data_IF_555844891270
#
_entry.id   IF_555844891270
#
_cell.length_a   1.000
_cell.length_b   1.000
_cell.length_c   1.000
_cell.angle_alpha   90.00
_cell.angle_beta   90.00
_cell.angle_gamma   90.00
#
_symmetry.space_group_name_H-M   'P 1'
#
loop_
_entity.id
_entity.type
_entity.pdbx_description
1 polymer ?
#
# COMPACT_ATOMS: atom_id res chain seq x y z
N UNK A 1 11.23 14.98 2.95
CA UNK A 1 10.09 16.20 2.59
C UNK A 1 9.08 15.27 2.89
N UNK A 2 8.00 15.14 3.94
CA UNK A 2 6.81 14.62 3.89
C UNK A 2 5.51 15.21 3.41
N UNK A 3 5.08 14.13 2.77
CA UNK A 3 3.52 14.56 2.32
C UNK A 3 2.45 14.98 3.30
N UNK A 4 2.56 16.79 3.20
CA UNK A 4 1.58 17.05 4.08
C UNK A 4 0.35 17.24 3.01
N UNK A 5 -0.94 16.68 3.44
CA UNK A 5 -2.58 16.37 2.66
C UNK A 5 -3.07 17.88 3.89
N UNK A 6 -3.58 18.08 2.85
CA UNK A 6 -5.16 18.70 4.08
C UNK A 6 -5.93 18.28 4.06
N UNK A 7 -7.13 17.40 4.72
CA UNK A 7 -8.17 16.80 4.98
C UNK A 7 -9.19 17.63 4.12
N UNK A 8 -9.20 18.06 3.94
CA UNK A 8 -10.49 19.34 2.98
C UNK A 8 -10.08 18.99 1.36
N UNK A 9 -9.04 18.29 0.77
CA UNK A 9 -8.55 18.27 -0.58
C UNK A 9 -9.37 17.02 -1.46
N UNK A 10 -9.84 17.08 -2.41
CA UNK A 10 -10.54 16.92 -3.14
C UNK A 10 -9.92 15.21 -3.58
N UNK A 11 -10.48 14.19 -3.79
CA UNK A 11 -9.82 12.96 -4.04
C UNK A 11 -8.65 13.56 -5.67
N UNK A 12 -9.33 14.21 -6.90
CA UNK A 12 -8.29 14.26 -7.56
C UNK A 12 -6.89 14.86 -7.38
N UNK A 13 -7.02 16.02 -6.62
CA UNK A 13 -6.28 17.19 -5.55
C UNK A 13 -5.28 16.31 -5.01
N UNK A 14 -5.47 15.18 -4.31
CA UNK A 14 -4.64 14.49 -3.50
C UNK A 14 -3.69 13.25 -4.30
N UNK A 15 -4.76 12.86 -5.71
CA UNK A 15 -4.03 12.14 -6.34
C UNK A 15 -2.87 13.13 -7.26
N UNK A 16 -2.88 14.13 -7.45
CA UNK A 16 -2.36 15.17 -8.21
C UNK A 16 -1.17 15.26 -7.52
N UNK A 17 -1.22 15.82 -5.94
CA UNK A 17 -0.14 16.00 -5.42
C UNK A 17 0.94 14.91 -5.46
N UNK A 18 0.24 13.47 -4.56
CA UNK A 18 1.05 12.44 -4.53
C UNK A 18 1.69 11.95 -5.84
N UNK A 19 0.99 11.82 -7.20
CA UNK A 19 1.82 12.06 -8.78
C UNK A 19 3.44 12.97 -8.66
N UNK A 20 3.03 14.62 -8.68
CA UNK A 20 3.79 15.36 -8.44
C UNK A 20 4.68 14.93 -7.59
N UNK A 21 4.80 14.88 -6.42
CA UNK A 21 5.58 14.07 -5.38
C UNK A 21 6.88 12.92 -5.78
N UNK A 22 6.37 11.73 -6.72
CA UNK A 22 6.58 10.95 -7.03
C UNK A 22 7.24 10.84 -7.97
N UNK A 23 7.04 12.01 -9.24
CA UNK A 23 7.62 12.97 -10.00
C UNK A 23 8.92 13.35 -9.84
N UNK A 24 8.46 14.40 -9.03
CA UNK A 24 9.83 15.46 -8.30
C UNK A 24 11.13 14.18 -7.97
N UNK A 25 10.97 13.18 -6.77
CA UNK A 25 11.70 12.25 -6.43
C UNK A 25 11.68 11.08 -7.83
N UNK A 26 11.74 11.68 -9.09
CA UNK A 26 12.14 10.67 -10.45
C UNK A 26 11.69 9.11 -10.72
N UNK A 27 10.31 8.83 -9.81
CA UNK A 27 9.67 7.87 -10.10
C UNK A 27 9.02 7.89 -11.16
N UNK A 28 8.72 7.01 -12.30
CA UNK A 28 8.10 6.64 -13.18
C UNK A 28 6.52 5.95 -12.90
N UNK A 29 5.85 7.01 -12.98
CA UNK A 29 4.17 6.05 -12.95
C UNK A 29 3.97 5.51 -13.54
N UNK A 30 3.35 4.24 -13.96
CA UNK A 30 3.56 3.28 -15.44
C UNK A 30 2.11 2.82 -15.53
N UNK A 31 1.30 3.25 -14.44
CA UNK A 31 -0.42 2.75 -14.46
C UNK A 31 -0.76 3.33 -12.88
N UNK A 32 -2.11 3.97 -12.83
CA UNK A 32 -2.52 4.68 -11.82
C UNK A 32 -4.30 4.06 -11.97
N UNK A 33 -4.77 4.02 -10.78
CA UNK A 33 -6.51 3.29 -10.78
C UNK A 33 -6.90 4.43 -9.47
N UNK A 34 -7.97 5.43 -10.17
CA UNK A 34 -8.05 6.41 -9.28
C UNK A 34 -9.58 6.23 -9.32
N UNK A 35 -10.51 5.05 -9.85
CA UNK A 35 -11.61 4.89 -10.00
C UNK A 35 -12.05 4.34 -8.68
N UNK A 36 -11.12 3.67 -7.80
CA UNK A 36 -11.36 2.53 -6.31
C UNK A 36 -12.24 2.94 -5.26
N UNK A 37 -13.62 3.18 -5.14
CA UNK A 37 -14.17 3.13 -4.00
C UNK A 37 -13.69 3.38 -2.59
N UNK A 38 -12.79 2.93 -2.41
CA UNK A 38 -11.69 3.16 -1.04
C UNK A 38 -10.53 4.47 -1.40
N UNK A 39 -10.35 4.77 -2.39
CA UNK A 39 -9.19 5.74 -3.11
C UNK A 39 -8.80 5.48 -4.58
N UNK A 40 -7.63 4.51 -4.53
CA UNK A 40 -6.85 4.34 -5.76
C UNK A 40 -5.34 3.90 -5.44
N UNK A 41 -4.63 4.15 -6.53
CA UNK A 41 -2.80 3.45 -5.89
C UNK A 41 -2.55 3.83 -7.64
N UNK A 42 -1.13 4.05 -7.25
CA UNK A 42 -0.11 4.22 -8.48
C UNK A 42 0.51 3.31 -8.75
N UNK A 43 0.98 2.54 -9.51
CA UNK A 43 2.28 1.72 -10.01
C UNK A 43 3.45 2.13 -10.74
N UNK A 44 4.36 1.95 -10.08
CA UNK A 44 5.70 2.40 -9.94
C UNK A 44 6.74 1.57 -11.39
N UNK A 45 7.23 2.11 -11.77
CA UNK A 45 7.93 1.24 -12.83
C UNK A 45 9.16 0.36 -12.13
N UNK A 46 9.27 -1.12 -12.00
CA UNK A 46 9.12 -2.18 -11.62
C UNK A 46 11.15 -2.10 -11.60
N UNK A 47 11.48 -1.44 -12.73
CA UNK A 47 12.78 -1.36 -12.68
C UNK A 47 13.78 0.01 -11.74
N UNK A 48 12.50 0.25 -11.24
CA UNK A 48 12.80 1.52 -9.93
C UNK A 48 12.54 1.27 -8.23
N UNK A 49 12.50 -0.34 -8.66
CA UNK A 49 12.09 -1.42 -6.76
C UNK A 49 13.32 -0.83 -6.24
N UNK A 50 14.65 -0.60 -6.38
CA UNK A 50 15.84 -0.68 -5.24
C UNK A 50 15.57 1.23 -4.80
N UNK A 51 15.39 1.57 -6.18
CA UNK A 51 15.43 2.95 -5.55
C UNK A 51 14.06 3.38 -4.82
N UNK A 52 12.92 2.94 -5.21
CA UNK A 52 11.99 2.95 -4.00
C UNK A 52 11.89 2.58 -2.90
N UNK A 53 12.93 1.11 -2.70
CA UNK A 53 13.25 0.58 -1.20
C UNK A 53 14.14 1.54 -0.67
N UNK A 54 15.49 2.29 -1.47
CA UNK A 54 16.25 3.24 -1.29
C UNK A 54 15.83 4.48 0.16
N UNK A 55 14.39 5.38 -0.91
CA UNK A 55 14.01 6.19 -0.25
C UNK A 55 12.68 5.92 0.69
N UNK A 56 11.87 5.03 0.58
CA UNK A 56 11.07 4.76 1.78
C UNK A 56 11.30 3.62 2.85
N UNK A 57 12.35 3.12 2.63
CA UNK A 57 12.54 1.49 3.24
C UNK A 57 14.08 1.48 3.72
N UNK A 58 14.81 2.67 3.84
CA UNK A 58 15.87 2.32 3.80
C UNK A 58 16.20 1.64 5.07
N UNK A 59 15.55 2.07 6.42
CA UNK A 59 15.90 1.78 7.89
C UNK A 59 15.06 0.21 8.62
N UNK A 60 14.82 -0.17 7.12
CA UNK A 60 13.80 -1.86 7.17
C UNK A 60 15.12 -2.32 6.83
N UNK A 61 15.14 -3.70 8.20
CA UNK A 61 16.42 -4.73 7.96
C UNK A 61 16.03 -4.85 6.40
N UNK A 62 17.35 -6.06 5.79
CA UNK A 62 17.65 -6.45 4.41
C UNK A 62 16.58 -8.03 4.77
N UNK A 63 16.54 -8.49 5.61
CA UNK A 63 16.01 -9.93 5.63
C UNK A 63 14.31 -9.36 5.27
N UNK A 64 13.96 -8.57 5.71
CA UNK A 64 12.27 -8.31 5.57
C UNK A 64 11.91 -7.46 4.14
N UNK A 65 13.03 -7.01 3.96
CA UNK A 65 12.99 -6.28 2.27
C UNK A 65 13.44 -7.17 0.87
N UNK A 66 14.26 -8.67 1.52
CA UNK A 66 14.19 -9.15 0.38
C UNK A 66 12.73 -9.84 0.13
N UNK A 67 12.72 -10.54 -1.19
CA UNK A 67 11.61 -11.58 -2.18
C UNK A 67 12.54 -12.37 -2.59
N UNK A 68 11.80 -13.69 -2.56
CA UNK A 68 12.58 -15.03 -3.23
C UNK A 68 12.25 -14.46 -5.14
N UNK A 69 11.35 -13.56 -5.29
CA UNK A 69 10.68 -13.61 -6.73
C UNK A 69 10.95 -11.68 -6.84
N UNK A 70 10.40 -11.20 -7.82
CA UNK A 70 10.74 -9.98 -8.08
C UNK A 70 9.69 -9.16 -6.72
N UNK A 71 10.14 -7.44 -7.07
CA UNK A 71 9.62 -6.48 -5.86
C UNK A 71 8.58 -5.63 -7.30
N UNK A 72 7.40 -5.12 -6.72
CA UNK A 72 6.78 -4.38 -7.47
C UNK A 72 5.92 -3.22 -6.44
N UNK A 73 6.99 -1.95 -6.28
CA UNK A 73 6.25 -0.58 -5.73
C UNK A 73 5.13 -0.14 -5.88
N UNK A 74 4.21 -0.18 -5.09
CA UNK A 74 3.27 0.68 -5.67
C UNK A 74 2.96 2.08 -4.47
N UNK A 75 2.32 3.11 -4.72
CA UNK A 75 1.67 4.12 -4.10
C UNK A 75 0.27 3.50 -3.59
N UNK A 76 -0.61 3.64 -2.63
CA UNK A 76 -1.90 3.12 -1.87
C UNK A 76 -2.73 4.75 -1.54
N UNK A 77 -3.50 5.33 -1.67
CA UNK A 77 -4.25 6.63 -1.40
C UNK A 77 -5.38 5.76 -0.95
N UNK A 78 -5.72 5.90 0.28
CA UNK A 78 -7.03 5.74 1.04
C UNK A 78 -7.48 7.03 1.59
N UNK A 79 -8.71 7.12 1.32
CA UNK A 79 -9.56 8.18 1.40
C UNK A 79 -10.10 8.19 2.60
N UNK A 80 -10.49 8.98 3.15
CA UNK A 80 -10.82 9.35 4.71
C UNK A 80 -12.27 8.52 4.97
N UNK A 81 -12.71 7.78 5.71
CA UNK A 81 -13.94 6.59 6.33
C UNK A 81 -13.69 5.40 5.00
N UNK A 82 -12.43 5.19 4.47
CA UNK A 82 -13.03 4.06 3.51
C UNK A 82 -12.22 3.32 3.84
N UNK A 83 -12.19 2.44 3.70
CA UNK A 83 -11.25 1.06 4.06
C UNK A 83 -11.60 -0.17 2.48
N UNK A 84 -10.34 -0.65 2.17
CA UNK A 84 -10.08 -1.85 1.59
C UNK A 84 -11.07 -3.47 1.96
N UNK A 85 -10.90 -4.04 1.22
CA UNK A 85 -11.46 -5.86 1.41
C UNK A 85 -10.88 -6.05 2.64
N UNK A 86 -11.21 -7.13 3.83
CA UNK A 86 -10.76 -7.71 4.24
C UNK A 86 -10.03 -8.86 3.33
N UNK A 87 -9.01 -9.29 3.50
CA UNK A 87 -8.13 -10.00 2.14
C UNK A 87 -7.33 -10.35 2.74
N UNK A 88 -6.74 -11.51 1.76
CA UNK A 88 -5.18 -11.93 1.69
C UNK A 88 -4.57 -12.29 0.16
N UNK A 89 -3.58 -12.69 0.11
CA UNK A 89 -2.91 -13.28 -0.66
C UNK A 89 -2.42 -14.70 -0.80
N UNK A 90 -2.09 -15.20 -1.65
CA UNK A 90 -1.39 -16.74 -1.78
C UNK A 90 0.03 -16.34 -2.70
N UNK A 91 0.29 -15.88 -3.25
CA UNK A 91 1.52 -15.25 -3.85
C UNK A 91 2.83 -14.35 -3.29
N UNK A 92 2.49 -13.53 -2.24
CA UNK A 92 3.03 -12.84 -1.93
C UNK A 92 2.67 -12.05 -0.37
N UNK A 93 4.20 -11.56 0.26
CA UNK A 93 3.88 -10.91 1.36
C UNK A 93 3.78 -9.08 0.99
N UNK A 94 3.74 -8.73 1.82
CA UNK A 94 3.99 -7.06 1.60
C UNK A 94 4.52 -6.28 2.78
N UNK A 95 5.05 -4.95 2.82
CA UNK A 95 5.85 -4.19 3.30
C UNK A 95 5.08 -2.82 3.01
N UNK A 96 4.55 -2.13 3.56
CA UNK A 96 4.12 -1.09 4.18
C UNK A 96 4.58 0.12 4.61
N UNK A 97 4.77 1.31 4.18
CA UNK A 97 5.14 2.76 5.15
C UNK A 97 3.73 3.86 5.27
N UNK A 98 3.99 4.38 5.96
CA UNK A 98 3.45 5.07 5.90
C UNK A 98 3.85 6.99 5.70
N UNK A 99 3.92 7.02 4.15
CA UNK A 99 4.47 8.23 3.88
C UNK A 99 3.29 9.40 4.05
N UNK A 100 2.20 9.54 3.95
CA UNK A 100 1.42 10.75 4.42
C UNK A 100 0.15 10.40 4.66
N UNK A 101 -0.46 11.63 5.50
CA UNK A 101 -1.31 11.20 6.63
C UNK A 101 -1.07 10.31 7.72
N UNK A 102 -2.83 9.87 8.00
CA UNK A 102 -2.34 8.13 9.00
C UNK A 102 -3.14 7.10 8.47
N UNK A 103 -3.14 6.34 9.13
CA UNK A 103 -3.87 4.95 8.47
C UNK A 103 -4.07 3.89 9.81
N UNK A 104 -5.90 3.49 9.76
CA UNK A 104 -5.80 2.18 10.05
C UNK A 104 -5.31 1.10 9.81
N UNK A 105 -4.72 -0.08 10.58
CA UNK A 105 -4.59 -1.45 9.82
C UNK A 105 -5.19 -2.30 10.70
N UNK A 106 -5.73 -3.67 9.98
CA UNK A 106 -6.21 -4.53 10.73
C UNK A 106 -5.30 -5.49 10.13
N UNK A 107 -4.77 -6.90 11.38
CA UNK A 107 -4.14 -7.77 10.67
C UNK A 107 -4.98 -8.97 11.59
N UNK A 108 -4.53 -10.36 10.77
CA UNK A 108 -4.95 -11.41 11.18
C UNK A 108 -4.40 -12.62 11.13
N UNK A 109 -4.25 -14.06 11.64
CA UNK A 109 -3.49 -15.07 11.02
C UNK A 109 -4.81 -16.02 10.45
N UNK A 110 -6.14 -15.16 11.10
CA UNK A 110 -7.74 -15.74 10.71
C UNK A 110 -8.51 -14.89 10.28
N UNK A 111 -9.40 -15.45 9.63
CA UNK A 111 -10.93 -15.08 9.02
C UNK A 111 -11.82 -13.75 10.11
N UNK A 112 -11.28 -13.95 11.12
CA UNK A 112 -11.95 -12.81 12.51
C UNK A 112 -10.53 -11.90 12.43
N UNK A 113 -11.12 -10.16 12.57
CA UNK A 113 -11.00 -9.53 12.44
C UNK A 113 -10.17 -9.45 13.95
N UNK A 114 -8.99 -8.67 13.91
CA UNK A 114 -8.40 -8.08 15.37
C UNK A 114 -8.44 -6.76 15.23
N UNK A 115 -8.32 -6.06 16.82
CA UNK A 115 -8.04 -4.36 16.56
C UNK A 115 -7.47 -3.50 15.64
N UNK A 116 -7.94 -2.27 15.39
CA UNK A 116 -7.67 -1.33 14.42
C UNK A 116 -6.17 -1.00 15.20
N UNK A 117 -5.18 -1.16 14.21
CA UNK A 117 -3.75 -0.41 14.78
C UNK A 117 -3.93 0.84 14.28
N UNK A 118 -3.40 2.21 14.78
CA UNK A 118 -3.51 3.27 13.78
C UNK A 118 -1.92 3.04 13.50
N UNK A 119 -1.89 3.92 12.70
CA UNK A 119 -0.30 4.04 11.73
C UNK A 119 0.12 5.29 11.83
N UNK A 120 1.25 6.24 11.89
CA UNK A 120 1.49 7.69 11.66
C UNK A 120 2.85 7.52 10.47
N UNK A 121 2.73 8.50 9.93
CA UNK A 121 4.01 8.64 9.24
C UNK A 121 4.97 8.42 9.81
N UNK A 122 5.58 7.52 8.61
CA UNK A 122 6.91 6.53 9.14
C UNK A 122 7.14 5.03 9.87
N UNK A 123 5.33 4.99 10.28
CA UNK A 123 5.18 3.80 10.32
C UNK A 123 5.59 2.66 9.79
N UNK A 124 6.19 1.16 9.70
CA UNK A 124 6.55 0.40 9.06
C UNK A 124 5.16 -0.91 9.70
N UNK A 125 4.96 -1.65 8.35
CA UNK A 125 3.55 -2.59 8.54
C UNK A 125 4.21 -3.57 7.50
N UNK A 126 4.60 -4.70 8.66
CA UNK A 126 4.61 -6.26 7.51
C UNK A 126 3.59 -7.17 7.78
N UNK A 127 3.39 -7.51 6.29
CA UNK A 127 2.13 -8.39 6.26
C UNK A 127 2.51 -9.34 5.25
N UNK A 128 2.41 -10.60 6.17
CA UNK A 128 3.02 -11.72 5.85
C UNK A 128 2.11 -12.60 4.74
N UNK A 129 2.31 -13.39 3.83
CA UNK A 129 1.59 -14.61 2.94
C UNK A 129 1.06 -15.08 3.54
N UNK A 130 -0.61 -15.49 2.62
CA UNK A 130 -1.42 -15.68 3.76
C UNK A 130 -1.86 -14.68 4.88
N UNK A 131 -1.48 -13.91 5.66
CA UNK A 131 -1.88 -12.85 6.57
C UNK A 131 -3.23 -11.62 6.09
N UNK A 132 -4.59 -12.19 6.91
CA UNK A 132 -5.66 -11.00 6.18
C UNK A 132 -5.40 -9.69 6.62
N UNK A 133 -5.57 -9.05 5.86
CA UNK A 133 -5.33 -7.26 6.34
C UNK A 133 -6.03 -6.73 5.64
N UNK A 134 -6.18 -5.13 6.24
CA UNK A 134 -7.10 -4.34 5.63
C UNK A 134 -6.54 -3.03 5.78
N UNK A 135 -6.37 -1.84 5.25
CA UNK A 135 -6.05 -0.56 4.88
C UNK A 135 -7.46 0.03 5.18
N UNK A 136 -7.75 0.80 6.41
CA UNK A 136 -8.34 1.94 6.59
C UNK A 136 -7.86 3.72 6.56
N UNK A 137 -8.92 3.91 5.82
CA UNK A 137 -8.32 5.72 6.09
C UNK A 137 -9.15 6.58 7.01
N UNK A 138 -8.37 7.05 8.00
CA UNK A 138 -8.82 7.46 9.17
C UNK A 138 -9.88 8.95 8.93
N UNK A 139 -9.38 10.20 10.01
CA UNK A 139 -9.85 11.33 9.48
C UNK A 139 -9.63 12.09 8.97
N UNK A 140 -8.34 11.69 8.37
CA UNK A 140 -7.69 11.98 6.95
C UNK A 140 -7.47 11.44 5.59
N UNK A 141 -6.83 11.91 4.65
CA UNK A 141 -5.85 10.77 3.46
C UNK A 141 -4.96 9.90 4.02
N UNK A 142 -4.75 8.96 4.10
CA UNK A 142 -3.72 8.11 4.18
C UNK A 142 -2.49 7.55 2.57
N UNK A 143 -1.35 7.98 2.79
CA UNK A 143 -0.83 7.88 1.63
C UNK A 143 0.39 6.15 2.36
N UNK A 144 0.09 5.22 1.36
CA UNK A 144 1.04 4.43 1.82
C UNK A 144 2.17 4.31 0.78
N UNK A 145 3.70 3.51 0.85
CA UNK A 145 4.53 2.82 0.14
C UNK A 145 4.60 1.77 0.35
N UNK A 146 4.27 0.91 -0.52
CA UNK A 146 3.20 -0.10 -0.61
C UNK A 146 4.65 -1.09 -1.40
N UNK A 147 5.60 -1.91 -1.36
CA UNK A 147 5.89 -3.41 -2.32
C UNK A 147 5.18 -4.40 -1.89
N UNK A 148 5.41 -5.25 -2.60
CA UNK A 148 4.80 -6.72 -3.26
C UNK A 148 6.06 -7.56 -2.99
N UNK A 149 6.44 -8.34 -2.77
CA UNK A 149 7.63 -9.32 -2.38
C UNK A 149 6.60 -10.68 -2.75
N UNK A 150 6.99 -10.98 -4.27
CA UNK A 150 6.42 -12.10 -4.64
C UNK A 150 7.34 -13.31 -3.95
N UNK A 151 6.65 -14.12 -3.81
CA UNK A 151 7.18 -15.65 -3.08
C UNK A 151 7.20 -16.96 -4.10
N UNK A 152 6.09 -16.54 -4.97
CA UNK A 152 6.64 -17.42 -6.30
C UNK A 152 7.62 -16.76 -7.30
N UNK A 153 8.38 -17.15 -8.07
CA UNK A 153 9.41 -16.49 -9.22
C UNK A 153 8.86 -17.30 -10.19
N UNK A 154 8.11 -18.54 -10.67
CA UNK A 154 7.24 -18.87 -11.57
C UNK A 154 6.27 -18.43 -12.11
N UNK A 155 5.76 -18.12 -10.33
CA UNK A 155 4.03 -17.63 -10.63
C UNK A 155 3.79 -16.21 -10.06
N UNK A 156 4.68 -15.43 -10.39
CA UNK A 156 4.44 -13.52 -10.10
C UNK A 156 3.00 -13.58 -9.23
N UNK A 157 2.66 -12.60 -7.76
CA UNK A 157 1.78 -12.39 -7.75
C UNK A 157 1.25 -11.32 -8.76
N UNK A 158 -0.11 -11.27 -9.12
CA UNK A 158 -0.89 -10.12 -9.79
C UNK A 158 -2.31 -9.33 -8.97
N UNK A 159 -2.67 -8.75 -9.57
CA UNK A 159 -4.16 -8.15 -9.17
C UNK A 159 -5.11 -9.13 -8.84
N UNK A 160 -5.77 -10.05 -9.47
CA UNK A 160 -6.38 -11.37 -9.57
C UNK A 160 -5.78 -12.16 -8.13
N UNK A 161 -4.66 -12.00 -7.33
CA UNK A 161 -3.89 -13.07 -6.49
C UNK A 161 -4.70 -11.87 -5.07
N UNK A 162 -5.89 -12.22 -4.70
CA UNK A 162 -6.28 -11.76 -3.99
C UNK A 162 -7.41 -12.78 -3.76
N UNK A 163 -8.03 -12.79 -2.17
CA UNK A 163 -9.08 -13.33 -1.53
C UNK A 163 -9.82 -12.03 -0.46
N UNK A 164 -11.32 -11.91 -0.87
CA UNK A 164 -11.62 -10.86 -0.04
C UNK A 164 -12.37 -12.03 0.39
N UNK A 165 -12.31 -11.62 2.10
CA UNK A 165 -13.34 -12.47 2.95
C UNK A 165 -14.42 -11.56 3.26
N UNK A 166 -14.24 -10.30 3.15
CA UNK A 166 -15.08 -9.22 3.46
C UNK A 166 -14.88 -8.01 2.68
N UNK A 167 -16.00 -7.46 1.92
CA UNK A 167 -16.00 -6.04 0.91
C UNK A 167 -16.75 -5.88 1.21
N UNK A 168 -16.89 -4.22 1.43
CA UNK A 168 -18.28 -3.32 1.34
C UNK A 168 -18.29 -2.71 0.41
N UNK A 169 -17.86 -2.98 -1.27
CA UNK A 169 -18.34 -2.82 -1.84
C UNK A 169 -19.11 -3.76 -3.53
N UNK A 170 -18.87 -5.06 -2.74
CA UNK A 170 -19.76 -5.97 -3.49
C UNK A 170 -18.60 -7.07 -4.31
N UNK A 171 -17.24 -6.70 -4.90
CA UNK A 171 -16.01 -6.94 -5.38
C UNK A 171 -15.53 -8.76 -5.41
#
# INVERSE_FOLDING_TARGET
MELELSADLKKNEVFHVVKNYMEQNGFKIINSDETRPWGGFLVIDESQSQKFIDLFFKDVPDSQKKSSGKISPKILIIEKQKRLSWQYHHRRAELWKVIGGEAGVIKSDTDKENEILINKIGDIITLKQGERHRLIGLKNWGIIAEIWKHTDADHPSDEEDIVRVQDDFGR
#
